data_IF_666791134942
#
_entry.id   IF_666791134942
#
_cell.length_a   1.000
_cell.length_b   1.000
_cell.length_c   1.000
_cell.angle_alpha   90.00
_cell.angle_beta   90.00
_cell.angle_gamma   90.00
#
_symmetry.space_group_name_H-M   'P 1'
#
loop_
_entity.id
_entity.type
_entity.pdbx_description
1 polymer ?
#
# COMPACT_ATOMS: atom_id res chain seq x y z
N UNK A 1 1.61 -8.34 -0.08
CA UNK A 1 2.00 -7.52 -1.00
C UNK A 1 3.47 -6.61 -1.19
N UNK A 2 4.07 -7.16 -2.23
CA UNK A 2 5.25 -6.49 -2.09
C UNK A 2 5.12 -4.57 -3.09
N UNK A 3 3.92 -4.48 -3.42
CA UNK A 3 3.97 -3.56 -4.36
C UNK A 3 2.26 -2.65 -4.15
N UNK A 4 2.36 -1.80 -4.46
CA UNK A 4 0.93 -1.13 -4.38
C UNK A 4 0.96 0.54 -5.33
N UNK A 5 -0.30 1.07 -5.07
CA UNK A 5 -0.10 2.59 -5.94
C UNK A 5 0.90 3.57 -5.77
N UNK A 6 1.16 4.26 -7.06
CA UNK A 6 2.00 4.77 -6.96
C UNK A 6 2.18 6.10 -6.16
N UNK A 7 0.85 6.42 -5.08
CA UNK A 7 1.09 7.44 -4.51
C UNK A 7 0.54 6.93 -3.24
N UNK A 8 0.88 6.01 -2.60
CA UNK A 8 0.80 5.53 -0.96
C UNK A 8 1.73 6.29 -0.10
N UNK A 9 3.18 6.17 -0.79
CA UNK A 9 4.07 6.80 0.03
C UNK A 9 3.50 8.29 0.30
N UNK A 10 2.46 9.09 -0.53
CA UNK A 10 1.83 10.46 -0.04
C UNK A 10 0.68 10.06 1.09
N UNK A 11 0.04 8.65 1.26
CA UNK A 11 -0.91 9.10 2.02
C UNK A 11 -0.11 8.08 3.57
N UNK A 12 0.77 7.97 3.75
CA UNK A 12 1.43 7.66 4.77
C UNK A 12 2.80 7.26 4.94
N UNK A 13 3.06 7.12 6.28
CA UNK A 13 4.87 7.02 6.59
C UNK A 13 5.28 5.94 6.78
N UNK A 14 4.36 4.86 6.90
CA UNK A 14 4.63 3.56 6.72
C UNK A 14 6.17 3.36 6.28
N UNK A 15 7.00 3.10 7.26
CA UNK A 15 8.55 2.03 7.72
C UNK A 15 8.88 0.88 7.41
N UNK A 16 7.94 0.26 7.16
CA UNK A 16 7.91 -1.66 6.94
C UNK A 16 9.55 -1.80 6.23
N UNK A 17 9.99 -2.47 6.20
CA UNK A 17 11.24 -3.20 5.43
C UNK A 17 11.14 -4.62 5.25
N UNK A 18 11.64 -5.24 3.86
CA UNK A 18 11.45 -6.50 3.50
C UNK A 18 13.00 -6.94 3.68
N UNK A 19 13.77 -7.75 4.50
CA UNK A 19 14.79 -8.07 4.45
C UNK A 19 15.24 -9.52 4.84
N UNK A 20 15.84 -10.31 3.84
CA UNK A 20 16.26 -11.59 3.96
C UNK A 20 14.94 -12.60 4.11
N UNK A 21 13.87 -12.36 3.36
CA UNK A 21 12.82 -12.47 3.17
C UNK A 21 11.12 -12.45 3.99
N UNK A 22 11.89 -11.52 5.53
CA UNK A 22 11.05 -11.39 6.56
C UNK A 22 10.36 -9.65 6.12
N UNK A 23 9.38 -9.17 7.30
CA UNK A 23 9.07 -7.82 7.41
C UNK A 23 9.62 -7.54 8.46
N UNK A 24 10.43 -6.92 8.51
CA UNK A 24 11.05 -6.10 9.61
C UNK A 24 9.93 -4.43 9.97
N UNK A 25 9.29 -4.54 11.57
CA UNK A 25 8.49 -3.78 11.75
C UNK A 25 9.31 -2.32 12.55
N UNK A 26 9.24 -1.47 12.68
CA UNK A 26 9.34 -0.48 13.49
C UNK A 26 9.01 -0.63 14.76
N UNK A 27 9.29 -0.71 16.05
CA UNK A 27 9.39 -1.02 17.27
C UNK A 27 9.21 0.64 18.34
N UNK A 28 9.45 1.62 17.49
CA UNK A 28 9.64 2.79 18.54
C UNK A 28 8.66 3.33 18.76
N UNK A 29 7.28 3.21 17.44
CA UNK A 29 6.00 3.74 17.24
C UNK A 29 5.02 3.30 17.97
N UNK A 30 4.02 4.13 18.41
CA UNK A 30 3.13 3.37 19.61
C UNK A 30 1.72 2.71 18.51
N UNK A 31 0.89 2.06 18.98
CA UNK A 31 -0.68 1.87 17.81
C UNK A 31 -0.11 0.74 17.14
N UNK A 32 0.04 1.11 15.76
CA UNK A 32 0.59 0.36 14.64
C UNK A 32 1.52 0.78 14.27
N UNK A 33 2.29 1.83 14.95
CA UNK A 33 3.93 2.19 14.12
C UNK A 33 3.03 3.22 12.71
N UNK A 34 2.11 3.93 12.29
CA UNK A 34 2.15 4.26 11.26
C UNK A 34 1.37 5.86 11.20
N UNK A 35 1.22 6.65 10.78
CA UNK A 35 0.60 8.10 10.21
C UNK A 35 0.37 8.22 9.19
N UNK A 36 -0.73 8.97 8.95
CA UNK A 36 -1.71 9.27 7.94
C UNK A 36 -1.85 10.48 7.53
N UNK A 37 -2.13 10.76 6.07
CA UNK A 37 -1.85 12.72 5.23
C UNK A 37 -3.42 12.31 4.99
N UNK A 38 -4.26 12.65 5.79
CA UNK A 38 -5.71 12.61 5.57
C UNK A 38 -6.04 13.45 3.72
N UNK A 39 -5.15 14.96 3.65
CA UNK A 39 -5.78 16.00 2.79
C UNK A 39 -4.91 15.11 1.65
N UNK A 40 -3.48 14.21 1.56
CA UNK A 40 -3.04 13.34 0.45
C UNK A 40 -4.23 12.13 -0.02
N UNK A 41 -5.00 12.01 1.52
CA UNK A 41 -6.02 10.85 0.72
C UNK A 41 -7.21 11.11 -0.06
N UNK A 42 -7.52 12.38 0.58
CA UNK A 42 -8.69 13.15 -0.32
C UNK A 42 -8.58 13.58 -2.00
N UNK A 43 -7.42 13.36 -2.20
CA UNK A 43 -6.98 13.50 -3.47
C UNK A 43 -7.01 11.99 -4.68
N UNK A 44 -7.50 10.99 -3.80
CA UNK A 44 -7.41 9.85 -4.39
C UNK A 44 -9.05 9.10 -3.77
N UNK A 45 -9.91 10.14 -4.40
CA UNK A 45 -10.95 9.21 -3.74
C UNK A 45 -11.60 8.25 -4.35
N UNK A 46 -12.53 7.43 -3.65
CA UNK A 46 -12.72 6.36 -4.13
C UNK A 46 -13.47 5.89 -5.08
N UNK A 47 -13.19 4.50 -6.39
CA UNK A 47 -13.59 4.73 -7.61
C UNK A 47 -14.53 3.06 -7.42
N UNK A 48 -15.76 2.78 -7.48
CA UNK A 48 -16.31 1.92 -7.36
C UNK A 48 -15.58 0.57 -8.57
N UNK A 49 -15.07 -0.64 -7.77
CA UNK A 49 -14.40 -1.60 -8.82
C UNK A 49 -15.36 -2.54 -8.85
N UNK A 50 -16.01 -3.22 -10.04
CA UNK A 50 -16.33 -4.52 -9.44
C UNK A 50 -15.61 -5.78 -9.01
N UNK A 51 -15.88 -6.95 -8.28
CA UNK A 51 -15.05 -8.10 -6.87
C UNK A 51 -14.79 -8.80 -8.52
N UNK A 52 -13.31 -8.69 -8.38
CA UNK A 52 -12.47 -9.67 -9.12
C UNK A 52 -12.90 -10.92 -9.54
N UNK A 53 -13.48 -11.64 -7.91
CA UNK A 53 -14.00 -12.90 -8.06
C UNK A 53 -15.25 -13.83 -9.52
N UNK A 54 -16.08 -12.55 -9.55
CA UNK A 54 -16.81 -13.08 -10.63
C UNK A 54 -17.02 -12.22 -11.93
N UNK A 55 -15.45 -11.74 -12.23
CA UNK A 55 -15.20 -10.98 -13.58
C UNK A 55 -14.23 -12.17 -14.30
N UNK A 56 -13.76 -12.68 -13.77
CA UNK A 56 -12.17 -13.75 -14.42
C UNK A 56 -11.48 -12.68 -14.54
N UNK A 57 -10.94 -11.52 -13.27
CA UNK A 57 -9.82 -10.42 -13.38
C UNK A 57 -8.97 -10.79 -11.86
N UNK A 58 -8.99 -12.06 -11.29
CA UNK A 58 -7.96 -12.05 -10.22
C UNK A 58 -7.42 -11.57 -9.94
N UNK A 59 -6.22 -11.54 -10.65
CA UNK A 59 -4.50 -11.26 -10.76
C UNK A 59 -4.76 -9.86 -11.42
N UNK A 60 -5.88 -9.46 -12.07
CA UNK A 60 -5.86 -7.71 -12.14
C UNK A 60 -5.99 -6.82 -10.94
N UNK A 61 -4.98 -7.30 -9.90
CA UNK A 61 -5.34 -6.39 -8.62
C UNK A 61 -4.34 -4.62 -8.26
N UNK A 62 -3.38 -4.97 -9.51
CA UNK A 62 -3.17 -3.64 -9.89
C UNK A 62 -2.84 -2.72 -11.20
N UNK A 63 -2.84 -1.14 -10.90
CA UNK A 63 -2.57 -0.55 -12.10
C UNK A 63 -1.16 -0.90 -12.53
N UNK A 64 -1.17 -0.59 -13.73
CA UNK A 64 -0.20 -0.63 -14.58
C UNK A 64 1.34 0.22 -14.08
N UNK A 65 0.85 0.76 -13.47
CA UNK A 65 2.21 2.08 -12.85
C UNK A 65 2.58 1.90 -11.22
N UNK A 66 2.01 0.84 -10.66
CA UNK A 66 2.14 0.23 -9.41
C UNK A 66 3.76 -0.21 -8.90
N UNK A 67 4.22 0.26 -7.88
CA UNK A 67 5.12 0.36 -7.17
C UNK A 67 5.45 -0.02 -5.95
N UNK A 68 6.62 -1.18 -6.31
CA UNK A 68 7.66 -1.49 -5.09
C UNK A 68 7.17 -0.35 -3.93
N UNK A 69 6.57 -0.84 -3.16
CA UNK A 69 6.40 -0.24 -1.46
C UNK A 69 7.15 -0.39 -0.37
N UNK A 70 8.00 -1.25 0.18
CA UNK A 70 8.71 -1.87 0.80
C UNK A 70 10.00 -1.20 0.20
N UNK A 71 10.94 -1.27 1.27
CA UNK A 71 12.51 -1.22 0.72
C UNK A 71 13.22 -2.23 1.50
N UNK A 72 14.37 -2.82 0.63
CA UNK A 72 14.95 -3.56 0.96
C UNK A 72 15.83 -3.32 2.31
#
# INVERSE_FOLDING_TARGET
MASDVPWRREVCDEAVTLHDGEMHIPMDRPGIGVDIDEAAIAKHPYQPIGLRHYKGTLTEIRPADAKAFFSA
#
